data_IF_993631145229
#
_entry.id   IF_993631145229
#
_cell.length_a   1.000
_cell.length_b   1.000
_cell.length_c   1.000
_cell.angle_alpha   90.00
_cell.angle_beta   90.00
_cell.angle_gamma   90.00
#
_symmetry.space_group_name_H-M   'P 1'
#
loop_
_entity.id
_entity.type
_entity.pdbx_description
1 polymer ?
#
# COMPACT_ATOMS: atom_id res chain seq x y z
N UNK A 1 17.24 -6.74 1.24
CA UNK A 1 18.09 -6.27 0.91
C UNK A 1 18.81 -4.81 1.52
N UNK A 2 20.14 -5.13 1.96
CA UNK A 2 21.39 -4.17 2.74
C UNK A 2 21.45 -3.50 2.22
N UNK A 3 21.18 -1.47 2.00
CA UNK A 3 21.76 -0.96 1.46
C UNK A 3 23.18 -0.59 1.63
N UNK A 4 23.33 -0.15 2.99
CA UNK A 4 24.60 -0.02 4.31
C UNK A 4 24.15 -0.28 5.54
N UNK A 5 25.05 0.22 6.67
CA UNK A 5 24.79 -0.14 7.70
C UNK A 5 23.59 0.51 8.42
N UNK A 6 22.72 -0.11 8.87
CA UNK A 6 21.38 0.33 9.45
C UNK A 6 20.76 0.97 8.43
N UNK A 7 20.67 0.66 7.14
CA UNK A 7 19.25 0.65 6.28
C UNK A 7 18.84 -0.61 5.59
N UNK A 8 17.93 -0.53 5.22
CA UNK A 8 17.06 -2.10 4.54
C UNK A 8 16.29 -1.89 3.72
N UNK A 9 16.29 -2.24 2.84
CA UNK A 9 15.78 -1.82 1.23
C UNK A 9 14.96 -3.49 1.30
N UNK A 10 13.41 -3.41 1.46
CA UNK A 10 12.71 -4.56 0.99
C UNK A 10 11.58 -4.44 0.29
N UNK A 11 12.04 -5.14 -0.88
CA UNK A 11 11.21 -4.92 -2.17
C UNK A 11 9.97 -6.15 -2.00
N UNK A 12 8.80 -5.79 -2.23
CA UNK A 12 7.85 -6.96 -2.43
C UNK A 12 6.64 -6.96 -3.78
N UNK A 13 6.47 -7.75 -4.31
CA UNK A 13 5.52 -8.00 -5.28
C UNK A 13 4.28 -8.83 -4.82
N UNK A 14 2.83 -8.23 -5.06
CA UNK A 14 1.95 -9.12 -4.24
C UNK A 14 1.28 -9.15 -6.11
N UNK A 15 0.80 -10.45 -6.50
CA UNK A 15 0.11 -11.19 -7.36
C UNK A 15 -0.86 -11.51 -7.41
N UNK A 16 -2.47 -11.21 -7.28
CA UNK A 16 -3.76 -11.98 -7.13
C UNK A 16 -4.46 -11.93 -8.44
N UNK A 17 -5.66 -13.10 -8.49
CA UNK A 17 -6.60 -12.84 -9.02
C UNK A 17 -7.62 -13.22 -8.19
N UNK A 18 -8.66 -12.52 -8.48
CA UNK A 18 -10.05 -12.79 -7.88
C UNK A 18 -11.27 -12.70 -8.27
N UNK A 19 -12.36 -13.95 -8.50
CA UNK A 19 -13.87 -13.55 -9.28
C UNK A 19 -14.50 -12.96 -7.57
N UNK A 20 -14.99 -11.65 -8.44
CA UNK A 20 -16.24 -10.82 -7.63
C UNK A 20 -17.20 -10.90 -8.09
N UNK A 21 -17.93 -11.14 -7.44
CA UNK A 21 -19.55 -11.44 -8.59
C UNK A 21 -20.52 -10.40 -8.23
N UNK A 22 -19.77 -9.08 -7.89
CA UNK A 22 -20.56 -7.61 -7.06
C UNK A 22 -20.02 -6.93 -7.02
N UNK A 23 -18.68 -6.91 -7.87
CA UNK A 23 -17.52 -5.90 -7.62
C UNK A 23 -18.05 -4.29 -6.87
N UNK A 24 -18.89 -4.18 -7.31
CA UNK A 24 -19.84 -2.12 -7.18
C UNK A 24 -20.20 -2.61 -5.76
N UNK A 25 -20.33 -3.40 -5.20
CA UNK A 25 -21.32 -3.81 -4.05
C UNK A 25 -22.76 -3.45 -4.10
N UNK A 26 -23.86 -3.33 -5.22
CA UNK A 26 -25.16 -3.09 -5.48
C UNK A 26 -25.74 -3.93 -5.37
N UNK A 27 -27.48 -3.87 -5.12
CA UNK A 27 -28.18 -4.57 -4.64
C UNK A 27 -28.79 -5.34 -5.90
N UNK A 28 -29.31 -4.32 -7.34
CA UNK A 28 -29.77 -4.74 -8.47
C UNK A 28 -28.76 -4.76 -10.14
N UNK A 29 -28.86 -5.14 -10.69
CA UNK A 29 -27.66 -4.98 -11.83
C UNK A 29 -26.70 -4.85 -11.18
N UNK A 30 -26.04 -6.39 -11.20
CA UNK A 30 -25.20 -6.53 -10.08
C UNK A 30 -23.85 -6.85 -11.42
N UNK A 31 -22.43 -6.65 -11.16
CA UNK A 31 -21.75 -6.47 -12.03
C UNK A 31 -20.55 -7.65 -11.85
N UNK A 32 -20.34 -8.76 -12.38
CA UNK A 32 -19.50 -9.84 -11.77
C UNK A 32 -18.19 -9.66 -13.11
N UNK A 33 -16.37 -9.71 -12.29
CA UNK A 33 -15.55 -9.84 -13.01
C UNK A 33 -14.33 -10.54 -12.29
N UNK A 34 -13.36 -11.17 -13.45
CA UNK A 34 -12.45 -11.50 -12.99
C UNK A 34 -11.30 -10.18 -12.73
N UNK A 35 -10.67 -10.40 -11.19
CA UNK A 35 -10.00 -9.25 -10.74
C UNK A 35 -8.75 -9.55 -10.61
N UNK A 36 -8.17 -9.36 -11.53
CA UNK A 36 -5.86 -9.57 -11.36
C UNK A 36 -5.42 -8.08 -10.58
N UNK A 37 -4.92 -8.00 -9.43
CA UNK A 37 -4.35 -7.23 -9.03
C UNK A 37 -2.61 -7.53 -8.69
N UNK A 38 -1.78 -6.30 -9.10
CA UNK A 38 -0.41 -6.12 -9.16
C UNK A 38 -0.12 -4.81 -8.38
N UNK A 39 0.75 -5.64 -6.91
CA UNK A 39 1.16 -5.02 -6.24
C UNK A 39 2.19 -4.12 -5.56
N UNK A 40 3.55 -4.05 -6.68
CA UNK A 40 4.29 -3.98 -6.06
C UNK A 40 4.48 -2.83 -4.52
N UNK A 41 5.51 -3.21 -3.52
CA UNK A 41 5.58 -2.47 -2.64
C UNK A 41 6.88 -2.13 -2.44
N UNK A 42 7.42 -0.91 -2.14
CA UNK A 42 8.83 -0.66 -1.71
C UNK A 42 9.11 -0.12 -0.47
N UNK A 43 9.66 -0.76 0.78
CA UNK A 43 9.83 -0.48 2.21
C UNK A 43 11.17 -0.34 1.80
N UNK A 44 11.56 1.15 2.39
CA UNK A 44 12.93 1.31 3.35
C UNK A 44 13.00 1.75 4.75
N UNK A 45 13.31 0.72 4.89
CA UNK A 45 13.72 0.88 6.42
C UNK A 45 15.28 1.56 7.20
N UNK A 46 15.42 2.62 8.11
CA UNK A 46 16.87 3.31 8.26
C UNK A 46 16.83 2.98 10.45
N UNK A 47 17.27 2.18 10.55
CA UNK A 47 17.98 2.24 12.48
C UNK A 47 19.03 3.14 12.42
N UNK A 48 18.43 4.05 13.71
CA UNK A 48 20.22 4.06 13.86
C UNK A 48 20.00 3.60 16.01
N UNK A 49 20.75 4.25 17.02
CA UNK A 49 20.96 3.96 18.28
C UNK A 49 19.65 4.48 18.73
N UNK A 50 19.32 5.69 18.57
CA UNK A 50 18.03 6.43 19.18
C UNK A 50 16.91 6.62 18.25
N UNK A 51 17.10 6.80 16.92
CA UNK A 51 16.13 6.69 15.73
C UNK A 51 16.17 5.41 15.06
N UNK A 52 14.77 5.42 14.47
CA UNK A 52 14.08 4.39 13.74
C UNK A 52 13.25 5.27 12.37
N UNK A 53 13.64 4.63 11.29
CA UNK A 53 12.86 5.48 9.92
C UNK A 53 12.06 4.43 9.18
N UNK A 54 10.63 4.27 8.86
CA UNK A 54 10.48 3.82 7.65
C UNK A 54 10.26 4.34 6.43
N UNK A 55 9.80 4.27 5.66
CA UNK A 55 9.22 4.78 4.12
C UNK A 55 8.67 3.50 3.41
N UNK A 56 7.41 3.26 3.46
CA UNK A 56 6.79 2.38 2.52
C UNK A 56 5.79 2.82 1.27
N UNK A 57 6.00 2.53 0.36
CA UNK A 57 4.97 3.02 -1.12
C UNK A 57 4.56 1.69 -1.79
N UNK A 58 3.22 1.56 -1.64
CA UNK A 58 2.34 0.75 -2.95
C UNK A 58 1.87 1.50 -4.25
N UNK A 59 2.18 0.70 -5.15
CA UNK A 59 1.43 1.03 -6.35
C UNK A 59 0.31 -0.30 -6.08
N UNK A 60 -0.62 -0.23 -6.45
CA UNK A 60 -2.14 -1.13 -6.06
C UNK A 60 -2.88 -1.15 -7.58
N UNK A 61 -2.46 -1.92 -8.54
CA UNK A 61 -3.27 -1.98 -9.88
C UNK A 61 -4.25 -3.02 -9.93
N UNK A 62 -5.35 -2.90 -10.38
CA UNK A 62 -6.24 -3.71 -10.52
C UNK A 62 -6.77 -3.37 -11.76
N UNK A 63 -7.28 -4.89 -12.72
CA UNK A 63 -8.02 -4.92 -14.07
C UNK A 63 -9.03 -6.19 -14.14
N UNK A 64 -10.28 -5.27 -14.00
CA UNK A 64 -11.36 -5.85 -14.06
C UNK A 64 -11.47 -6.34 -15.58
N UNK A 65 -11.69 -7.72 -15.87
CA UNK A 65 -11.79 -8.54 -17.10
C UNK A 65 -12.92 -8.07 -17.56
N UNK A 66 -14.37 -7.99 -17.01
CA UNK A 66 -15.54 -7.81 -17.60
C UNK A 66 -15.82 -6.09 -17.55
N UNK A 67 -14.64 -5.30 -17.17
CA UNK A 67 -14.92 -4.10 -17.49
C UNK A 67 -14.01 -3.06 -17.14
N UNK A 68 -13.37 -2.93 -18.07
CA UNK A 68 -12.14 -2.11 -18.47
C UNK A 68 -11.99 -0.74 -17.95
N UNK A 69 -13.37 -0.46 -18.30
CA UNK A 69 -13.49 1.40 -17.86
C UNK A 69 -13.24 1.24 -15.95
N UNK A 70 -13.18 0.51 -15.32
CA UNK A 70 -12.91 0.52 -13.88
C UNK A 70 -11.82 -0.03 -13.29
N UNK A 71 -10.61 0.04 -14.58
CA UNK A 71 -9.41 -0.18 -13.87
C UNK A 71 -8.97 0.67 -13.30
N UNK A 72 -7.95 0.74 -12.18
CA UNK A 72 -7.33 1.77 -11.61
C UNK A 72 -5.85 1.73 -10.83
N UNK A 73 -5.35 2.37 -10.22
CA UNK A 73 -4.12 2.29 -10.01
C UNK A 73 -4.65 2.92 -8.55
N UNK A 74 -4.07 2.28 -7.11
CA UNK A 74 -4.83 2.86 -5.96
C UNK A 74 -2.57 3.35 -5.38
N UNK A 75 -2.81 4.53 -4.88
CA UNK A 75 -1.06 5.19 -4.29
C UNK A 75 -1.22 4.75 -3.40
N UNK A 76 -0.51 4.31 -2.24
CA UNK A 76 -0.50 4.31 -0.88
C UNK A 76 1.21 5.10 -0.23
N UNK A 77 1.52 5.62 0.43
CA UNK A 77 2.58 5.91 1.04
C UNK A 77 2.39 6.62 2.40
N UNK A 78 3.52 5.86 3.05
CA UNK A 78 3.59 6.15 4.39
C UNK A 78 5.43 6.54 5.48
N UNK A 79 4.76 7.01 5.75
CA UNK A 79 6.61 7.74 6.41
C UNK A 79 6.50 7.32 8.14
N UNK A 80 7.20 6.67 8.69
CA UNK A 80 6.98 7.05 10.25
C UNK A 80 8.72 6.89 10.66
N UNK A 81 8.72 7.83 11.77
CA UNK A 81 9.90 7.88 12.28
C UNK A 81 10.14 7.96 13.66
N UNK A 82 10.79 7.41 14.89
CA UNK A 82 10.94 7.23 16.13
C UNK A 82 11.80 7.77 16.52
N UNK A 83 11.53 8.38 17.06
CA UNK A 83 12.68 9.00 18.60
C UNK A 83 12.95 8.75 20.06
N UNK A 84 14.42 8.49 20.30
CA UNK A 84 14.57 8.30 22.31
C UNK A 84 15.59 9.70 22.19
N UNK A 85 15.46 10.31 22.75
CA UNK A 85 16.34 11.59 23.02
C UNK A 85 16.52 10.84 24.74
N UNK A 86 15.73 10.31 25.60
CA UNK A 86 15.98 9.72 26.97
C UNK A 86 15.52 8.24 27.11
N UNK A 87 15.63 8.32 28.21
CA UNK A 87 14.83 6.73 29.23
C UNK A 87 13.56 7.20 29.16
N UNK A 88 12.79 8.58 29.16
CA UNK A 88 11.76 9.17 29.53
C UNK A 88 10.83 10.01 28.60
N UNK A 89 12.06 10.55 27.36
CA UNK A 89 11.57 11.27 26.00
C UNK A 89 11.34 10.84 24.99
N UNK A 90 10.30 10.18 24.48
CA UNK A 90 9.95 9.77 22.99
C UNK A 90 8.82 10.26 22.62
N UNK A 91 9.34 10.43 20.81
CA UNK A 91 8.93 10.49 19.86
C UNK A 91 8.62 9.98 18.82
N UNK A 92 7.05 9.61 18.41
CA UNK A 92 7.12 8.93 17.16
C UNK A 92 6.24 9.46 16.20
N UNK A 93 6.67 10.09 15.24
CA UNK A 93 5.58 10.86 14.04
C UNK A 93 5.28 9.69 13.09
N UNK A 94 4.14 9.63 12.37
CA UNK A 94 3.49 9.22 11.50
C UNK A 94 3.00 9.73 10.38
N UNK A 95 2.83 9.88 9.05
CA UNK A 95 2.10 10.46 8.02
C UNK A 95 1.80 10.05 6.82
N UNK A 96 0.99 9.51 6.28
CA UNK A 96 0.23 8.89 5.87
C UNK A 96 -0.36 9.80 4.32
N UNK A 97 -0.32 8.94 2.94
CA UNK A 97 -1.10 9.88 2.08
C UNK A 97 -1.42 8.74 1.18
N UNK A 98 -2.74 8.73 0.73
CA UNK A 98 -3.58 7.82 -0.15
C UNK A 98 -4.11 8.73 -1.33
N UNK A 99 -3.83 7.91 -2.42
CA UNK A 99 -4.78 8.33 -3.94
C UNK A 99 -5.71 7.14 -4.32
N UNK A 100 -6.83 6.58 -3.95
CA UNK A 100 -7.97 5.69 -3.98
C UNK A 100 -8.57 6.29 -5.15
N UNK A 101 -9.18 5.14 -6.17
CA UNK A 101 -10.17 5.30 -6.26
C UNK A 101 -11.52 4.18 -5.91
N UNK A 102 -12.38 4.27 -6.00
CA UNK A 102 -13.86 3.63 -5.14
C UNK A 102 -14.63 3.16 -6.40
N UNK A 103 -14.77 1.65 -6.72
CA UNK A 103 -15.80 1.38 -7.82
C UNK A 103 -16.93 1.23 -6.95
N UNK A 104 -17.51 0.80 -6.04
CA UNK A 104 -18.21 0.71 -5.09
C UNK A 104 -18.96 1.80 -4.89
N UNK A 105 -19.69 2.21 -6.01
CA UNK A 105 -20.62 2.99 -6.31
C UNK A 105 -20.89 4.12 -7.71
N UNK A 106 -19.66 3.63 -8.49
CA UNK A 106 -20.08 4.31 -9.90
C UNK A 106 -20.82 3.83 -10.78
#
# INVERSE_FOLDING_TARGET
>A
MRLTDGVTFTPSLKVAETYDDNFRAVDKGKDSSWITTIAPTFQLNADGRKSAYQLKYTASSDTFHSSHKDNNVDHFFNADAGFEFDARNRLALNAGYRDIEETASA
#
